data_IF_097054607057
#
_entry.id   IF_097054607057
#
_cell.length_a   1.000
_cell.length_b   1.000
_cell.length_c   1.000
_cell.angle_alpha   90.00
_cell.angle_beta   90.00
_cell.angle_gamma   90.00
#
_symmetry.space_group_name_H-M   'P 1'
#
loop_
_entity.id
_entity.type
_entity.pdbx_description
1 polymer ?
#
# COMPACT_ATOMS: atom_id res chain seq x y z
N UNK A 1 1.19 14.43 31.39
CA UNK A 1 1.23 15.18 30.12
C UNK A 1 2.23 15.05 29.13
N UNK A 2 1.68 14.90 28.03
CA UNK A 2 2.85 14.62 26.59
C UNK A 2 3.57 15.10 26.28
N UNK A 3 5.10 14.79 25.64
CA UNK A 3 5.33 16.17 24.29
C UNK A 3 4.78 15.71 22.78
N UNK A 4 4.50 16.67 21.89
CA UNK A 4 3.98 16.87 20.71
C UNK A 4 5.13 16.87 19.46
N UNK A 5 5.07 15.75 18.73
CA UNK A 5 5.89 15.50 17.92
C UNK A 5 5.47 15.34 16.62
N UNK A 6 4.73 16.43 16.08
CA UNK A 6 3.92 17.01 14.74
C UNK A 6 5.28 17.40 14.11
N UNK A 7 6.56 18.02 14.23
CA UNK A 7 7.42 18.47 13.04
C UNK A 7 8.29 17.32 12.73
N UNK A 8 8.51 15.95 13.29
CA UNK A 8 9.22 14.97 13.03
C UNK A 8 8.28 14.07 12.73
N UNK A 9 7.02 13.75 12.62
CA UNK A 9 6.55 12.95 12.23
C UNK A 9 6.38 12.60 10.59
N UNK A 10 6.69 10.96 10.29
CA UNK A 10 6.92 10.79 8.78
C UNK A 10 5.00 10.66 8.49
N UNK A 11 5.23 11.67 7.13
CA UNK A 11 3.77 11.51 6.20
C UNK A 11 4.19 10.13 5.49
N UNK A 12 3.07 9.53 5.99
CA UNK A 12 2.69 7.92 5.76
C UNK A 12 1.38 7.80 4.95
N UNK A 13 1.39 7.46 3.72
CA UNK A 13 0.25 7.58 2.69
C UNK A 13 0.04 6.30 2.94
N UNK A 14 -1.54 5.99 3.27
CA UNK A 14 -2.11 5.22 3.25
C UNK A 14 -2.89 4.65 2.11
N UNK A 15 -2.73 3.13 1.30
CA UNK A 15 -3.28 2.85 0.59
C UNK A 15 -4.12 1.21 1.03
N UNK A 16 -5.28 0.96 0.56
CA UNK A 16 -6.02 -0.19 0.95
C UNK A 16 -5.97 -1.39 -0.15
N UNK A 17 -6.24 -2.26 0.22
CA UNK A 17 -6.33 -3.32 -0.68
C UNK A 17 -7.61 -3.39 -1.89
N UNK A 18 -8.71 -3.09 -1.29
CA UNK A 18 -9.85 -2.43 -1.89
C UNK A 18 -9.32 -1.95 -3.08
N UNK A 19 -8.98 -0.73 -2.61
CA UNK A 19 -8.81 0.20 -4.16
C UNK A 19 -7.40 -0.24 -5.02
N UNK A 20 -6.32 -0.89 -4.28
CA UNK A 20 -5.63 -1.85 -5.34
C UNK A 20 -6.58 -2.43 -6.84
N UNK A 21 -7.33 -3.69 -5.78
CA UNK A 21 -8.45 -4.25 -6.67
C UNK A 21 -9.32 -3.31 -7.86
N UNK A 22 -9.33 -2.22 -7.42
CA UNK A 22 -10.33 -1.22 -8.33
C UNK A 22 -9.21 -0.76 -9.57
N UNK A 23 -8.26 -0.24 -9.40
CA UNK A 23 -7.45 0.26 -9.88
C UNK A 23 -6.37 -0.55 -10.51
N UNK A 24 -6.06 -1.58 -10.37
CA UNK A 24 -4.91 -2.44 -10.85
C UNK A 24 -5.61 -3.64 -11.62
N UNK A 25 -5.33 -4.65 -12.58
CA UNK A 25 -5.51 -5.36 -13.30
C UNK A 25 -4.63 -6.73 -12.54
N UNK A 26 -5.06 -7.82 -13.20
CA UNK A 26 -4.51 -9.24 -12.53
C UNK A 26 -2.81 -9.28 -13.26
N UNK A 27 -2.10 -9.67 -12.32
CA UNK A 27 -0.28 -9.79 -12.75
C UNK A 27 0.16 -8.08 -12.78
N UNK A 28 -0.69 -7.09 -12.34
CA UNK A 28 -0.12 -5.68 -12.03
C UNK A 28 0.95 -5.74 -10.91
N UNK A 29 1.89 -5.00 -11.56
CA UNK A 29 3.22 -4.05 -10.34
C UNK A 29 2.68 -3.05 -9.75
N UNK A 30 2.15 -2.93 -8.49
CA UNK A 30 1.92 -1.98 -7.55
C UNK A 30 3.07 -1.56 -6.97
N UNK A 31 3.96 -0.29 -7.49
CA UNK A 31 4.99 0.72 -6.79
C UNK A 31 4.81 1.48 -6.79
N UNK A 32 5.44 2.48 -6.11
CA UNK A 32 5.40 4.02 -5.93
C UNK A 32 4.51 4.99 -7.03
N UNK A 33 5.33 4.71 -7.77
CA UNK A 33 5.10 5.27 -9.40
C UNK A 33 3.61 4.98 -9.65
N UNK A 34 3.64 3.72 -9.84
CA UNK A 34 2.22 2.78 -10.60
C UNK A 34 1.22 3.63 -9.43
N UNK A 35 1.01 3.55 -8.24
CA UNK A 35 -0.25 4.13 -6.87
C UNK A 35 -0.21 5.45 -7.58
N UNK A 36 0.58 6.61 -7.55
CA UNK A 36 0.57 8.02 -8.06
C UNK A 36 0.10 7.68 -9.31
N UNK A 37 0.48 7.56 -10.09
CA UNK A 37 -0.13 7.35 -11.63
C UNK A 37 -1.95 6.78 -11.62
N UNK A 38 -1.94 5.89 -10.80
CA UNK A 38 -3.30 5.15 -10.59
C UNK A 38 -4.14 6.38 -9.41
N UNK A 39 -3.78 7.84 -8.91
CA UNK A 39 -4.31 8.60 -8.22
C UNK A 39 -4.77 8.22 -6.54
N UNK A 40 -4.07 6.82 -6.43
CA UNK A 40 -4.37 6.53 -4.97
C UNK A 40 -2.68 7.30 -4.18
N UNK A 41 -1.96 7.66 -4.37
CA UNK A 41 -0.79 8.29 -3.52
C UNK A 41 -0.56 9.96 -4.32
N UNK A 42 -0.98 10.88 -3.57
CA UNK A 42 -0.90 12.23 -3.99
C UNK A 42 -0.26 12.98 -3.17
N UNK A 43 0.45 13.79 -3.53
CA UNK A 43 1.88 15.11 -2.70
C UNK A 43 3.08 14.07 -2.32
N UNK A 44 3.67 15.14 -0.56
CA UNK A 44 4.87 14.11 -0.50
C UNK A 44 4.07 13.37 0.66
N UNK A 45 5.11 12.01 0.39
CA UNK A 45 4.84 11.53 1.42
C UNK A 45 6.05 10.28 1.73
N UNK A 46 6.89 10.36 3.07
CA UNK A 46 8.15 9.48 2.86
C UNK A 46 7.86 8.16 3.58
N UNK A 47 6.73 7.30 3.30
CA UNK A 47 6.67 5.76 3.27
C UNK A 47 4.70 5.99 2.65
N UNK A 48 4.85 4.82 1.93
CA UNK A 48 4.02 4.03 1.65
C UNK A 48 3.35 2.52 2.27
N UNK A 49 2.08 2.77 3.02
CA UNK A 49 1.86 1.69 3.83
C UNK A 49 0.57 0.86 3.41
N UNK A 50 0.56 -0.35 3.07
CA UNK A 50 -0.65 -0.90 2.32
C UNK A 50 -1.27 -1.36 3.89
N UNK A 51 -2.52 -1.16 3.72
CA UNK A 51 -3.36 -2.02 4.77
C UNK A 51 -4.71 -2.63 4.24
N UNK A 52 -5.13 -4.10 4.80
CA UNK A 52 -5.99 -4.71 4.70
C UNK A 52 -7.45 -4.53 4.43
N UNK A 53 -8.18 -3.25 4.41
CA UNK A 53 -9.07 -2.95 4.11
C UNK A 53 -9.71 -3.40 2.70
N UNK A 54 -11.21 -3.84 2.41
CA UNK A 54 -12.16 -4.36 1.48
C UNK A 54 -11.22 -5.68 0.42
N UNK A 55 -11.66 -6.45 -0.40
CA UNK A 55 -11.33 -7.67 -0.93
C UNK A 55 -10.49 -7.01 -1.73
N UNK A 56 -9.58 -8.36 -1.77
CA UNK A 56 -8.36 -8.52 -3.45
C UNK A 56 -8.86 -9.76 -3.49
N UNK A 57 -8.84 -9.58 -5.02
CA UNK A 57 -9.38 -11.17 -5.77
C UNK A 57 -8.32 -10.66 -6.75
N UNK A 58 -8.00 -9.44 -7.16
CA UNK A 58 -6.40 -9.18 -8.14
C UNK A 58 -5.58 -10.04 -7.66
N UNK A 59 -4.19 -11.20 -8.39
CA UNK A 59 -2.70 -11.03 -8.40
C UNK A 59 -2.31 -9.64 -7.99
N UNK A 60 -1.55 -9.51 -7.22
CA UNK A 60 -0.74 -8.26 -7.52
C UNK A 60 0.52 -8.47 -6.99
N UNK A 61 1.50 -7.84 -7.51
CA UNK A 61 3.03 -7.31 -7.22
C UNK A 61 3.18 -6.13 -6.52
N UNK A 62 3.01 -6.02 -5.13
CA UNK A 62 2.81 -4.89 -4.42
C UNK A 62 4.47 -4.68 -3.94
N UNK A 63 5.20 -3.78 -4.24
CA UNK A 63 6.83 -3.15 -3.70
C UNK A 63 6.17 -1.60 -3.05
N UNK A 64 6.46 -1.56 -1.67
CA UNK A 64 6.17 -0.28 -1.00
C UNK A 64 6.99 -0.72 0.47
N UNK A 65 7.03 0.58 0.74
CA UNK A 65 7.41 0.56 2.10
C UNK A 65 6.86 0.03 3.18
N UNK A 66 5.93 -0.53 3.22
CA UNK A 66 5.21 -1.15 4.88
C UNK A 66 3.74 -2.11 4.26
N UNK A 67 3.67 -3.33 4.73
CA UNK A 67 2.40 -3.89 4.41
C UNK A 67 1.46 -4.37 5.84
N UNK A 68 0.43 -4.37 6.08
CA UNK A 68 -0.33 -4.84 7.25
C UNK A 68 0.11 -6.08 6.98
N UNK A 69 -0.44 -7.41 7.97
CA UNK A 69 -0.60 -8.30 8.46
C UNK A 69 -1.38 -8.75 7.76
N UNK A 70 -3.04 -7.88 7.89
CA UNK A 70 -4.28 -8.33 7.35
C UNK A 70 -4.02 -8.13 5.95
N UNK A 71 -2.76 -7.11 5.44
CA UNK A 71 -2.49 -6.46 3.65
C UNK A 71 -2.24 -7.70 3.17
N UNK A 72 -1.01 -8.06 3.80
CA UNK A 72 -0.39 -9.56 3.28
C UNK A 72 -1.16 -11.01 2.79
N UNK A 73 -1.82 -11.02 4.35
CA UNK A 73 -2.66 -12.35 4.02
C UNK A 73 -3.95 -12.43 3.08
N UNK A 74 -4.54 -11.23 2.62
CA UNK A 74 -4.94 -11.02 1.49
C UNK A 74 -4.46 -11.08 0.17
N UNK A 75 -3.06 -10.77 0.00
CA UNK A 75 -2.25 -10.25 -1.30
C UNK A 75 -1.79 -12.01 -1.65
N UNK A 76 -1.42 -12.59 -0.55
CA UNK A 76 -1.02 -13.80 -0.59
C UNK A 76 -2.25 -15.02 -1.04
N UNK A 77 -3.27 -14.57 -0.21
CA UNK A 77 -4.61 -15.59 -0.37
C UNK A 77 -4.89 -15.14 -2.04
N UNK A 78 -5.03 -14.27 -3.06
CA UNK A 78 -5.17 -13.08 -3.89
C UNK A 78 -3.72 -14.50 -5.16
N UNK A 79 -2.81 -15.11 -4.63
CA UNK A 79 -1.65 -15.68 -5.25
C UNK A 79 -0.82 -14.58 -5.71
N UNK A 80 -1.00 -13.38 -5.33
CA UNK A 80 -0.04 -12.09 -5.24
C UNK A 80 1.49 -12.25 -4.22
N UNK A 81 2.21 -11.50 -4.51
CA UNK A 81 3.39 -11.00 -3.47
C UNK A 81 3.11 -9.75 -2.95
N UNK A 82 3.63 -9.36 -1.63
CA UNK A 82 4.64 -8.08 -1.22
C UNK A 82 5.79 -7.82 -1.20
N UNK A 83 6.67 -7.17 -1.31
CA UNK A 83 7.58 -7.01 -1.13
C UNK A 83 7.85 -5.24 0.00
N UNK A 84 8.28 -5.64 0.84
CA UNK A 84 8.98 -4.55 1.23
C UNK A 84 10.16 -4.14 1.57
N UNK A 85 10.57 -2.83 0.38
CA UNK A 85 11.80 -2.54 0.28
C UNK A 85 12.84 -2.76 1.70
N UNK A 86 13.61 -3.32 1.96
CA UNK A 86 14.17 -2.79 3.35
C UNK A 86 15.55 -1.54 3.11
#
# INVERSE_FOLDING_TARGET
>A
RGFNNVQFQDKIAIVNVGQLNEKFEDDATVDEKALRAAGLVSGRCDAIKILGQGDLQRKLKIVVDAVSASALAKVEKAGGSADTGA
#
